data_IF_299849386393
#
_entry.id   IF_299849386393
#
_cell.length_a   1.000
_cell.length_b   1.000
_cell.length_c   1.000
_cell.angle_alpha   90.00
_cell.angle_beta   90.00
_cell.angle_gamma   90.00
#
_symmetry.space_group_name_H-M   'P 1'
#
loop_
_entity.id
_entity.type
_entity.pdbx_description
1 polymer ?
#
# COMPACT_ATOMS: atom_id res chain seq x y z
N UNK A 1 -3.47 -29.26 65.70
CA UNK A 1 -1.86 -28.89 64.51
C UNK A 1 -2.04 -28.42 63.25
N UNK A 2 -1.70 -27.20 62.71
CA UNK A 2 -2.11 -26.03 61.78
C UNK A 2 -2.08 -26.72 60.57
N UNK A 3 -2.93 -26.27 59.63
CA UNK A 3 -2.59 -25.99 58.67
C UNK A 3 -3.20 -24.90 57.98
N UNK A 4 -1.92 -23.70 57.44
CA UNK A 4 -1.95 -22.50 57.31
C UNK A 4 -1.72 -23.04 55.64
N UNK A 5 -2.98 -22.16 54.93
CA UNK A 5 -3.76 -22.38 54.03
C UNK A 5 -2.41 -20.21 53.26
N UNK A 6 -1.05 -20.78 52.57
CA UNK A 6 -0.88 -19.55 52.05
C UNK A 6 -1.73 -18.83 50.81
N UNK A 7 -2.06 -17.55 51.33
CA UNK A 7 -2.52 -17.71 49.74
C UNK A 7 -1.50 -16.60 48.63
N UNK A 8 -1.02 -17.52 47.72
CA UNK A 8 -0.34 -16.71 47.23
C UNK A 8 -1.15 -15.93 45.88
N UNK A 9 -0.85 -14.48 46.09
CA UNK A 9 -1.25 -13.19 45.19
C UNK A 9 -0.61 -13.47 43.75
N UNK A 10 -1.08 -14.24 42.88
CA UNK A 10 -0.44 -13.76 41.67
C UNK A 10 -0.35 -12.58 40.40
N UNK A 11 0.44 -11.46 40.64
CA UNK A 11 0.29 -10.35 39.91
C UNK A 11 0.68 -10.65 38.81
N UNK A 12 -0.32 -10.56 37.53
CA UNK A 12 -0.29 -10.45 36.27
C UNK A 12 0.07 -9.19 36.03
N UNK A 13 1.63 -8.63 35.58
CA UNK A 13 2.28 -7.84 34.80
C UNK A 13 1.71 -8.10 33.37
N UNK A 14 0.14 -7.32 33.20
CA UNK A 14 0.09 -6.89 31.97
C UNK A 14 1.01 -6.06 30.97
N UNK A 15 2.16 -6.58 29.92
CA UNK A 15 2.78 -6.37 28.96
C UNK A 15 2.16 -5.40 28.39
N UNK A 16 1.80 -4.16 28.08
CA UNK A 16 1.17 -3.13 26.87
C UNK A 16 1.85 -3.26 25.96
N UNK A 17 2.32 -4.19 25.14
CA UNK A 17 2.58 -4.04 23.59
C UNK A 17 2.25 -2.71 22.97
N UNK A 18 3.30 -1.90 23.36
CA UNK A 18 2.98 -0.53 22.68
C UNK A 18 3.68 -0.78 20.99
N UNK A 19 2.48 -1.04 20.26
CA UNK A 19 3.06 -1.54 19.00
C UNK A 19 3.90 0.10 18.33
N UNK A 20 4.66 0.00 18.05
CA UNK A 20 6.22 1.10 17.71
C UNK A 20 5.45 0.99 15.88
N UNK A 21 4.44 1.97 15.45
CA UNK A 21 4.21 2.20 14.31
C UNK A 21 5.17 2.64 13.45
N UNK A 22 5.80 1.80 12.54
CA UNK A 22 7.21 1.73 11.42
C UNK A 22 6.94 2.90 11.11
N UNK A 23 8.19 3.91 11.13
CA UNK A 23 8.26 5.09 10.07
C UNK A 23 8.17 5.06 8.96
N UNK A 24 7.37 5.24 8.16
CA UNK A 24 7.22 5.10 6.32
C UNK A 24 7.06 6.21 5.96
N UNK A 25 8.02 6.24 4.92
CA UNK A 25 8.32 7.45 3.94
C UNK A 25 6.60 7.16 3.02
N UNK A 26 5.73 8.17 3.28
CA UNK A 26 4.42 8.40 2.37
C UNK A 26 4.71 9.54 0.99
N UNK A 27 4.73 8.94 -0.23
CA UNK A 27 4.41 9.40 -1.12
C UNK A 27 2.96 9.66 -1.64
N UNK A 28 2.87 10.96 -1.42
CA UNK A 28 1.42 11.14 -2.24
C UNK A 28 1.32 11.94 -3.63
N UNK A 29 1.13 11.30 -4.63
CA UNK A 29 1.50 11.44 -5.76
C UNK A 29 0.53 11.84 -6.78
N UNK A 30 0.48 13.08 -7.56
CA UNK A 30 -0.69 13.48 -8.31
C UNK A 30 -0.41 12.73 -9.76
N UNK A 31 -1.17 11.90 -10.96
CA UNK A 31 -0.92 11.16 -11.72
C UNK A 31 -1.53 12.40 -12.62
N UNK A 32 -1.27 12.66 -13.46
CA UNK A 32 -1.42 12.91 -15.29
C UNK A 32 -1.93 11.56 -16.04
N UNK A 33 -3.21 11.25 -16.57
CA UNK A 33 -3.81 9.92 -16.78
C UNK A 33 -4.23 10.64 -18.32
N UNK A 34 -3.83 9.88 -19.04
CA UNK A 34 -4.18 9.77 -20.87
C UNK A 34 -5.91 9.93 -20.80
N UNK A 35 -6.27 8.80 -19.75
CA UNK A 35 -7.86 8.64 -20.21
C UNK A 35 -8.81 8.87 -18.41
N UNK A 36 -9.44 9.93 -18.65
CA UNK A 36 -10.13 9.99 -17.43
C UNK A 36 -10.80 8.95 -16.84
N UNK A 37 -10.76 8.40 -15.58
CA UNK A 37 -11.46 7.03 -15.03
C UNK A 37 -11.05 5.79 -15.93
N UNK A 38 -9.76 5.83 -16.91
CA UNK A 38 -8.92 4.82 -16.79
C UNK A 38 -8.22 3.91 -15.89
N UNK A 39 -7.61 2.60 -16.11
CA UNK A 39 -6.80 1.98 -14.87
C UNK A 39 -5.88 1.98 -14.54
N UNK A 40 -5.42 3.55 -14.16
CA UNK A 40 -4.60 4.29 -13.67
C UNK A 40 -5.36 5.66 -12.77
N UNK A 41 -4.86 5.49 -11.92
CA UNK A 41 -5.89 6.60 -10.70
C UNK A 41 -5.10 7.84 -10.80
N UNK A 42 -5.96 8.81 -10.69
CA UNK A 42 -5.08 10.05 -10.45
C UNK A 42 -4.61 10.50 -9.97
N UNK A 43 -4.70 10.00 -8.33
CA UNK A 43 -3.90 9.78 -7.07
C UNK A 43 -3.71 8.74 -6.98
N UNK A 44 -2.36 8.50 -6.14
CA UNK A 44 -1.36 7.30 -5.54
C UNK A 44 -0.88 7.31 -4.61
N UNK A 45 -1.45 6.70 -3.54
CA UNK A 45 -0.60 6.81 -2.84
C UNK A 45 0.87 5.42 -2.48
N UNK A 46 1.60 5.76 -1.67
CA UNK A 46 2.68 5.09 -1.56
C UNK A 46 3.68 5.30 -0.22
N UNK A 47 3.55 3.96 0.71
CA UNK A 47 4.12 3.78 1.63
C UNK A 47 5.09 2.87 1.46
N UNK A 48 6.01 3.77 2.13
CA UNK A 48 7.57 2.70 2.19
C UNK A 48 7.86 2.66 3.60
N UNK A 49 7.93 1.36 3.97
CA UNK A 49 8.84 1.21 5.64
C UNK A 49 10.45 1.31 5.25
N UNK A 50 10.44 1.27 6.71
CA UNK A 50 11.98 1.00 7.12
C UNK A 50 13.21 -0.47 6.38
N UNK A 51 11.86 -0.88 6.47
CA UNK A 51 12.49 -2.53 5.85
C UNK A 51 12.37 -2.61 4.24
N UNK A 52 11.81 -1.20 3.66
CA UNK A 52 12.10 -1.44 1.95
C UNK A 52 10.61 -2.11 1.68
N UNK A 53 9.61 -2.03 2.74
CA UNK A 53 8.37 -3.12 2.12
C UNK A 53 7.62 -2.03 1.41
N UNK A 54 6.68 -1.98 0.37
CA UNK A 54 5.84 -0.77 -0.14
C UNK A 54 4.65 -1.77 0.09
N UNK A 55 3.52 -0.19 0.18
CA UNK A 55 2.04 -0.26 0.50
C UNK A 55 1.58 0.26 -0.19
N UNK A 56 0.68 -0.18 -1.37
CA UNK A 56 0.14 1.27 -2.55
C UNK A 56 -1.30 1.28 -2.17
N UNK A 57 -2.03 2.61 -2.63
CA UNK A 57 -3.56 3.17 -2.06
C UNK A 57 -3.99 3.54 -3.26
N UNK A 58 -5.16 2.97 -3.81
CA UNK A 58 -5.56 4.23 -4.70
C UNK A 58 -6.91 4.20 -5.04
N UNK A 59 -7.62 4.62 -5.54
CA UNK A 59 -9.23 4.75 -5.53
C UNK A 59 -9.94 3.29 -5.64
N UNK A 60 -8.46 2.61 -7.17
CA UNK A 60 -8.95 1.52 -7.63
C UNK A 60 -8.77 0.46 -6.72
N UNK A 61 -7.99 0.44 -6.10
CA UNK A 61 -7.66 -0.36 -4.74
C UNK A 61 -8.95 -0.36 -3.87
N UNK A 62 -8.73 0.73 -3.08
CA UNK A 62 -9.85 1.01 -2.12
C UNK A 62 -10.86 0.67 -2.71
N UNK A 63 -11.39 0.54 -3.77
CA UNK A 63 -13.00 0.64 -4.20
C UNK A 63 -12.98 -1.22 -4.50
N UNK A 64 -12.17 -1.53 -4.85
CA UNK A 64 -11.83 -2.73 -5.18
C UNK A 64 -11.32 -4.32 -4.35
N UNK A 65 -10.79 -3.89 -3.34
CA UNK A 65 -9.74 -4.82 -2.05
C UNK A 65 -10.00 -4.10 -0.71
N UNK A 66 -10.85 -2.79 -0.56
CA UNK A 66 -11.62 -2.31 0.41
C UNK A 66 -10.16 -2.06 1.51
N UNK A 67 -9.04 -2.18 0.91
CA UNK A 67 -8.01 -1.92 2.09
C UNK A 67 -6.55 -1.85 1.13
N UNK A 68 -5.47 -1.15 1.68
CA UNK A 68 -3.89 -0.84 1.01
C UNK A 68 -3.62 -2.17 0.37
N UNK A 69 -2.89 -1.95 -0.61
CA UNK A 69 -1.79 -3.66 -0.90
C UNK A 69 -0.42 -3.42 -0.48
N UNK A 70 -0.42 -4.20 0.02
CA UNK A 70 1.24 -4.59 0.18
C UNK A 70 1.64 -5.13 -1.39
N UNK A 71 2.49 -4.45 -2.00
CA UNK A 71 3.43 -4.61 -3.28
C UNK A 71 4.46 -5.01 -3.19
N UNK A 72 5.35 -5.91 -4.24
CA UNK A 72 6.78 -6.03 -4.31
C UNK A 72 7.44 -5.02 -4.84
N UNK A 73 8.32 -4.94 -4.07
CA UNK A 73 9.32 -3.49 -4.24
C UNK A 73 10.77 -3.86 -4.52
N UNK A 74 11.63 -3.51 -5.26
CA UNK A 74 12.91 -3.20 -5.49
C UNK A 74 13.26 -2.58 -6.34
N UNK A 75 14.27 -1.80 -5.64
CA UNK A 75 15.39 -0.62 -5.42
C UNK A 75 16.19 -1.11 -6.12
N UNK A 76 16.66 0.14 -7.08
CA UNK A 76 17.75 0.13 -7.99
C UNK A 76 18.36 1.77 -7.93
N UNK A 77 19.41 2.11 -7.49
CA UNK A 77 19.72 3.39 -7.42
C UNK A 77 18.62 4.33 -6.31
N UNK A 78 18.37 5.41 -7.29
CA UNK A 78 17.27 6.09 -6.75
C UNK A 78 16.16 6.20 -7.50
N UNK A 79 15.83 4.70 -7.40
CA UNK A 79 14.47 4.48 -8.68
C UNK A 79 13.61 2.82 -7.90
N UNK A 80 13.12 3.42 -7.11
CA UNK A 80 11.91 1.89 -7.13
C UNK A 80 10.85 1.45 -7.72
N UNK A 81 11.12 0.24 -8.11
CA UNK A 81 10.09 -0.77 -8.99
C UNK A 81 9.15 -1.12 -8.46
N UNK A 82 7.83 -0.67 -8.38
CA UNK A 82 6.44 -1.35 -7.60
C UNK A 82 6.48 -2.20 -8.33
N UNK A 83 5.29 -3.64 -8.15
CA UNK A 83 4.45 -3.96 -8.92
C UNK A 83 3.63 -5.35 -8.25
N UNK A 84 2.39 -5.12 -9.08
CA UNK A 84 1.56 -5.79 -8.33
C UNK A 84 0.39 -6.42 -9.16
N UNK A 85 -0.61 -7.08 -8.73
CA UNK A 85 -1.89 -7.28 -9.53
C UNK A 85 -3.22 -7.15 -8.75
N UNK A 86 -4.61 -7.01 -9.28
CA UNK A 86 -5.31 -6.88 -9.10
C UNK A 86 -6.44 -8.29 -9.84
N UNK A 87 -7.08 -9.23 -9.50
CA UNK A 87 -7.42 -10.28 -9.87
C UNK A 87 -8.68 -10.74 -8.57
N UNK A 88 -9.49 -11.30 -9.68
CA UNK A 88 -10.91 -11.77 -9.03
C UNK A 88 -11.88 -10.29 -8.06
N UNK A 89 -11.30 -9.19 -8.53
CA UNK A 89 -11.86 -8.03 -8.36
C UNK A 89 -13.30 -7.91 -8.73
N UNK A 90 -14.34 -7.30 -8.07
CA UNK A 90 -15.93 -7.25 -8.24
C UNK A 90 -15.93 -5.61 -8.61
N UNK A 91 -16.60 -4.89 -9.44
CA UNK A 91 -16.67 -3.79 -9.29
C UNK A 91 -18.19 -3.40 -7.97
N UNK A 92 -18.25 -1.95 -8.35
CA UNK A 92 -19.35 -1.82 -7.38
C UNK A 92 -21.16 -2.13 -7.95
N UNK A 93 -20.69 -2.47 -9.11
CA UNK A 93 -22.04 -3.14 -9.93
C UNK A 93 -21.93 -4.20 -10.34
N UNK A 94 -21.14 -5.23 -9.70
CA UNK A 94 -21.29 -6.23 -9.07
C UNK A 94 -20.71 -7.49 -10.83
N UNK A 95 -20.10 -6.36 -11.76
CA UNK A 95 -19.04 -7.22 -12.73
C UNK A 95 -17.84 -7.31 -12.44
N UNK A 96 -17.14 -8.74 -13.02
CA UNK A 96 -16.07 -9.12 -12.54
C UNK A 96 -14.86 -8.38 -13.54
N UNK A 97 -14.04 -8.11 -12.92
CA UNK A 97 -12.84 -6.94 -13.15
C UNK A 97 -11.82 -8.03 -13.97
N UNK A 98 -11.63 -7.94 -15.09
CA UNK A 98 -10.30 -8.81 -15.64
C UNK A 98 -8.82 -8.52 -14.80
N UNK A 99 -8.24 -9.39 -14.69
CA UNK A 99 -7.12 -9.38 -14.01
C UNK A 99 -6.11 -7.96 -14.47
N UNK A 100 -6.00 -7.19 -14.04
CA UNK A 100 -5.17 -6.26 -14.03
C UNK A 100 -3.41 -6.21 -13.66
N UNK A 101 -2.41 -6.10 -14.42
CA UNK A 101 -1.33 -6.01 -13.90
C UNK A 101 -0.58 -4.83 -13.84
N UNK A 102 0.24 -4.48 -12.43
CA UNK A 102 0.66 -2.70 -12.20
C UNK A 102 2.30 -3.26 -12.19
N UNK A 103 2.67 -1.91 -13.03
CA UNK A 103 3.74 -1.61 -12.91
C UNK A 103 4.52 -0.14 -12.23
N UNK A 104 4.72 0.23 -11.76
CA UNK A 104 4.85 1.53 -10.92
C UNK A 104 7.01 1.32 -11.12
N UNK A 105 7.35 2.94 -11.30
CA UNK A 105 8.67 3.38 -11.38
C UNK A 105 8.68 4.55 -10.66
N UNK A 106 9.11 4.74 -9.39
CA UNK A 106 9.09 5.95 -8.28
C UNK A 106 10.81 6.42 -8.30
N UNK A 107 10.76 7.34 -8.55
CA UNK A 107 12.35 8.30 -9.11
C UNK A 107 12.39 8.63 -7.20
N UNK A 108 12.83 8.28 -6.06
CA UNK A 108 12.71 8.73 -5.05
C UNK A 108 13.79 10.02 -4.64
N UNK A 109 14.46 10.42 -5.73
CA UNK A 109 15.34 11.28 -5.36
C UNK A 109 14.74 13.31 -6.28
N UNK A 110 13.92 12.78 -7.41
CA UNK A 110 13.22 13.79 -8.06
C UNK A 110 11.56 13.53 -8.04
N UNK A 111 11.16 12.74 -7.20
CA UNK A 111 9.74 12.65 -6.94
C UNK A 111 8.78 12.09 -7.85
N UNK A 112 9.50 11.66 -9.36
CA UNK A 112 8.23 11.68 -10.45
C UNK A 112 7.73 10.20 -10.01
N UNK A 113 6.51 9.70 -10.52
CA UNK A 113 6.12 8.65 -10.66
C UNK A 113 5.59 8.06 -12.40
N UNK A 114 5.70 6.88 -12.51
CA UNK A 114 5.21 6.70 -13.74
C UNK A 114 4.63 5.20 -13.75
N UNK A 115 3.21 5.07 -14.43
CA UNK A 115 2.61 3.96 -14.00
C UNK A 115 2.03 3.20 -15.15
N UNK A 116 2.16 1.79 -15.09
CA UNK A 116 1.39 1.06 -16.14
C UNK A 116 0.38 -0.15 -15.63
N UNK A 117 -0.70 0.26 -16.17
CA UNK A 117 -1.38 -1.39 -16.34
C UNK A 117 -1.89 -1.60 -17.54
N UNK A 118 -1.86 -2.80 -16.82
CA UNK A 118 -2.38 -4.00 -18.48
C UNK A 118 -3.34 -4.77 -18.13
N UNK A 119 -4.60 -5.06 -18.96
CA UNK A 119 -5.19 -6.41 -18.40
C UNK A 119 -4.36 -7.69 -18.92
N UNK A 120 -4.60 -8.81 -18.68
CA UNK A 120 -3.83 -10.02 -18.74
C UNK A 120 -4.49 -10.58 -19.54
N UNK A 121 -3.62 -10.83 -20.73
CA UNK A 121 -4.30 -11.60 -22.41
C UNK A 121 -4.61 -10.44 -22.93
N UNK A 122 -4.93 -9.39 -22.92
CA UNK A 122 -5.36 -8.57 -23.91
C UNK A 122 -4.16 -7.03 -23.96
N UNK A 123 -4.53 -6.25 -25.29
CA UNK A 123 -3.61 -5.61 -25.72
C UNK A 123 -3.21 -4.60 -25.24
N UNK A 124 -4.40 -3.86 -24.77
CA UNK A 124 -4.43 -2.54 -24.30
C UNK A 124 -3.94 -2.22 -22.98
N UNK A 125 -3.61 -0.66 -22.95
CA UNK A 125 -2.56 -0.80 -22.40
C UNK A 125 -3.00 1.07 -21.71
N UNK A 126 -2.90 1.41 -20.13
CA UNK A 126 -3.19 2.96 -19.21
C UNK A 126 -2.03 3.15 -18.97
N UNK A 127 -1.60 3.92 -19.37
CA UNK A 127 -0.67 4.48 -18.29
C UNK A 127 -0.69 6.26 -18.23
N UNK A 128 0.05 6.47 -16.89
CA UNK A 128 0.07 7.91 -16.51
C UNK A 128 1.36 8.07 -16.06
N UNK A 129 1.55 9.22 -16.04
CA UNK A 129 2.46 9.77 -15.37
C UNK A 129 2.60 11.01 -14.21
N UNK A 130 3.59 11.25 -13.02
CA UNK A 130 3.13 11.65 -12.27
C UNK A 130 3.47 12.63 -10.84
N UNK A 131 3.93 13.68 -10.29
CA UNK A 131 5.00 13.84 -9.34
C UNK A 131 4.51 13.76 -8.08
N UNK A 132 5.02 13.44 -6.90
CA UNK A 132 4.45 13.36 -5.19
C UNK A 132 5.47 14.16 -4.72
N UNK A 133 5.00 14.33 -3.28
CA UNK A 133 5.17 15.11 -2.45
C UNK A 133 5.16 14.35 -1.09
N UNK A 134 6.53 14.15 -0.60
CA UNK A 134 6.82 13.16 0.57
C UNK A 134 5.82 14.28 1.77
N UNK A 135 5.31 13.56 2.23
CA UNK A 135 4.02 13.76 3.84
C UNK A 135 5.04 12.62 5.18
N UNK A 136 5.73 14.14 5.58
CA UNK A 136 6.60 13.63 6.76
C UNK A 136 5.16 13.76 8.22
N UNK A 137 5.53 12.39 8.42
CA UNK A 137 4.39 12.28 10.07
C UNK A 137 3.43 11.17 9.56
N UNK A 138 3.86 10.09 8.62
CA UNK A 138 2.61 9.20 8.46
C UNK A 138 3.25 7.64 9.41
N UNK A 139 2.14 8.01 9.95
CA UNK A 139 2.49 6.97 11.52
C UNK A 139 1.74 5.85 11.43
N UNK A 140 1.67 5.28 9.60
CA UNK A 140 1.30 3.52 9.37
C UNK A 140 -0.06 3.96 9.21
N UNK A 141 -0.50 2.60 8.72
CA UNK A 141 -1.90 2.15 8.32
C UNK A 141 -2.32 1.46 9.89
N UNK A 142 -3.71 1.94 10.74
CA UNK A 142 -4.23 1.43 11.72
C UNK A 142 -4.24 -0.52 11.46
N UNK A 143 -3.70 -1.08 12.02
CA UNK A 143 -3.80 -3.08 12.09
C UNK A 143 -5.07 -2.98 12.56
N UNK A 144 -6.04 -3.24 11.51
CA UNK A 144 -7.24 -3.68 12.01
C UNK A 144 -7.06 -5.20 12.63
#
# INVERSE_FOLDING_TARGET
MPIKNLLAAASLITVLATSVAAKGTFYDCDMNVDVPNGWVSPKIGIVVDEAGKATVLDNIILTLLEKPLQVRARARGDSLRLSWQIAGAIDSAGQRVPTFSYQAWLDTKNLGLSVVAKPVGFPQRFSGKGRCQIRKNFNGFPRS
#
